data_IF_429531893115
#
_entry.id   IF_429531893115
#
_cell.length_a   1.000
_cell.length_b   1.000
_cell.length_c   1.000
_cell.angle_alpha   90.00
_cell.angle_beta   90.00
_cell.angle_gamma   90.00
#
_symmetry.space_group_name_H-M   'P 1'
#
loop_
_entity.id
_entity.type
_entity.pdbx_description
1 polymer ?
#
# COMPACT_ATOMS: atom_id res chain seq x y z
N UNK A 1 24.22 24.19 -5.49
CA UNK A 1 23.18 23.06 -5.57
C UNK A 1 21.81 23.72 -4.91
N UNK A 2 20.83 23.98 -5.44
CA UNK A 2 19.40 24.58 -5.24
C UNK A 2 19.28 23.92 -3.74
N UNK A 3 18.32 24.48 -3.13
CA UNK A 3 17.30 24.12 -1.54
C UNK A 3 16.69 22.76 -2.57
N UNK A 4 15.85 23.08 -3.05
CA UNK A 4 15.05 22.32 -4.37
C UNK A 4 16.17 20.67 -4.75
N UNK A 5 16.92 21.00 -5.07
CA UNK A 5 17.90 19.85 -5.12
C UNK A 5 18.50 19.09 -4.03
N UNK A 6 18.58 19.73 -2.56
CA UNK A 6 18.83 19.04 -1.21
C UNK A 6 17.86 18.46 -1.01
N UNK A 7 16.39 18.82 -1.44
CA UNK A 7 15.34 18.20 -0.64
C UNK A 7 15.07 17.15 -1.44
N UNK A 8 15.46 17.08 -2.91
CA UNK A 8 15.28 15.81 -3.42
C UNK A 8 16.35 15.03 -3.45
N UNK A 9 17.79 15.26 -3.12
CA UNK A 9 18.96 14.44 -2.52
C UNK A 9 18.37 13.56 -1.32
N UNK A 10 17.98 14.74 -0.17
CA UNK A 10 17.61 13.99 1.12
C UNK A 10 16.46 12.76 0.78
N UNK A 11 15.31 13.11 0.02
CA UNK A 11 14.24 11.95 -0.37
C UNK A 11 14.47 10.74 -0.76
N UNK A 12 15.57 11.01 -1.73
CA UNK A 12 16.13 9.78 -2.29
C UNK A 12 16.97 8.84 -1.50
N UNK A 13 17.83 9.69 -0.87
CA UNK A 13 18.81 8.85 0.89
C UNK A 13 17.26 8.31 1.50
N UNK A 14 16.22 8.96 1.83
CA UNK A 14 15.25 7.88 2.41
C UNK A 14 14.71 6.84 2.06
N UNK A 15 14.42 7.22 0.36
CA UNK A 15 13.55 6.26 -0.25
C UNK A 15 14.73 4.60 -0.36
N UNK A 16 15.71 5.03 -0.63
CA UNK A 16 17.13 4.41 -0.67
C UNK A 16 16.97 3.17 0.53
N UNK A 17 16.80 4.03 1.92
CA UNK A 17 16.82 3.18 3.26
C UNK A 17 15.49 2.97 3.22
N UNK A 18 14.24 2.67 2.62
CA UNK A 18 12.72 2.10 2.58
C UNK A 18 13.11 1.37 1.76
N UNK A 19 13.92 0.87 0.74
CA UNK A 19 14.03 -0.17 -0.30
C UNK A 19 14.57 -1.11 0.34
N UNK A 20 14.14 -2.30 -0.28
CA UNK A 20 15.29 -3.73 -0.30
C UNK A 20 16.20 -3.37 -0.99
N UNK A 21 17.37 -4.56 -0.47
CA UNK A 21 19.01 -3.46 -0.85
C UNK A 21 18.90 -3.76 -2.45
N UNK A 22 18.10 -5.29 -2.89
CA UNK A 22 18.39 -5.38 -4.38
C UNK A 22 18.36 -3.84 -5.42
N UNK A 23 17.05 -3.17 -4.82
CA UNK A 23 16.64 -2.03 -5.73
C UNK A 23 17.20 -0.66 -5.25
N UNK A 24 18.00 -0.92 -4.03
CA UNK A 24 18.47 0.71 -4.18
C UNK A 24 19.44 1.70 -5.16
N UNK A 25 19.83 0.44 -5.65
CA UNK A 25 20.49 1.16 -7.34
C UNK A 25 19.88 1.04 -8.24
N UNK A 26 18.79 0.55 -8.71
CA UNK A 26 18.11 0.00 -9.83
C UNK A 26 16.35 0.63 -9.70
N UNK A 27 15.87 1.10 -8.63
CA UNK A 27 14.28 1.07 -8.17
C UNK A 27 13.83 1.91 -9.72
N UNK A 28 14.56 3.34 -10.44
CA UNK A 28 14.48 4.48 -11.54
C UNK A 28 14.66 2.93 -12.30
N UNK A 29 14.93 1.45 -12.80
CA UNK A 29 14.92 1.29 -13.98
C UNK A 29 13.77 -0.14 -13.91
N UNK A 30 13.16 -0.47 -12.45
CA UNK A 30 12.11 -1.56 -12.36
C UNK A 30 11.14 -0.60 -13.56
N UNK A 31 11.02 -1.94 -14.32
CA UNK A 31 9.34 -1.50 -14.97
C UNK A 31 8.71 -2.44 -14.59
N UNK A 32 6.89 -2.09 -14.50
CA UNK A 32 6.38 -2.85 -14.13
C UNK A 32 5.28 -4.04 -15.28
N UNK A 33 6.46 -4.94 -15.09
CA UNK A 33 5.81 -5.79 -16.12
C UNK A 33 5.26 -7.49 -15.33
N UNK A 34 3.77 -7.67 -15.77
CA UNK A 34 3.43 -8.50 -14.94
C UNK A 34 3.54 -9.91 -14.88
N UNK A 35 3.56 -10.56 -14.11
CA UNK A 35 4.01 -12.11 -13.82
C UNK A 35 2.47 -13.08 -13.81
N UNK A 36 2.83 -14.34 -14.61
CA UNK A 36 1.41 -15.25 -14.89
C UNK A 36 1.24 -15.30 -13.03
N UNK A 37 -0.38 -15.42 -12.83
CA UNK A 37 -0.14 -16.00 -11.04
C UNK A 37 -0.23 -17.78 -11.35
N UNK A 38 0.31 -18.30 -10.41
CA UNK A 38 1.00 -19.92 -10.27
C UNK A 38 -0.50 -20.22 -9.99
N UNK A 39 -0.91 -21.63 -10.11
CA UNK A 39 -1.97 -22.30 -9.97
C UNK A 39 -1.97 -22.51 -8.52
N UNK A 40 -3.27 -23.11 -7.93
CA UNK A 40 -3.28 -23.47 -6.50
C UNK A 40 -2.68 -24.82 -6.58
N UNK A 41 -2.15 -25.32 -5.60
CA UNK A 41 -2.04 -26.61 -5.45
C UNK A 41 -3.13 -26.78 -3.37
N UNK A 42 -3.03 -28.50 -4.01
CA UNK A 42 -3.72 -28.96 -2.73
C UNK A 42 -2.72 -29.75 -2.00
N UNK A 43 -3.19 -29.82 -0.70
CA UNK A 43 -2.46 -30.89 0.11
C UNK A 43 -3.55 -32.12 0.34
N UNK A 44 -3.10 -33.39 0.99
CA UNK A 44 -3.73 -34.69 0.78
C UNK A 44 -5.06 -34.79 1.42
N UNK A 45 -4.76 -33.45 2.21
CA UNK A 45 -6.56 -33.41 2.91
C UNK A 45 -7.25 -32.81 1.96
N UNK A 46 -7.43 -31.98 0.53
CA UNK A 46 -7.90 -31.40 -0.46
C UNK A 46 -7.81 -29.91 0.24
N UNK A 47 -6.94 -29.27 1.32
CA UNK A 47 -7.12 -28.19 1.33
C UNK A 47 -5.88 -27.25 1.06
N UNK A 48 -5.78 -26.35 0.22
CA UNK A 48 -5.33 -25.07 -0.04
C UNK A 48 -3.08 -25.16 0.49
N UNK A 49 -2.36 -26.29 -0.28
CA UNK A 49 -0.94 -26.09 0.28
C UNK A 49 -0.30 -24.91 0.32
N UNK A 50 -0.74 -23.53 0.49
CA UNK A 50 -0.32 -22.11 0.68
C UNK A 50 1.09 -21.77 0.22
N UNK A 51 2.07 -22.55 1.29
CA UNK A 51 2.81 -22.79 1.88
C UNK A 51 4.14 -23.01 -0.05
N UNK A 52 3.30 -24.14 -0.59
CA UNK A 52 4.10 -24.80 -2.24
C UNK A 52 3.53 -24.03 -2.95
N UNK A 53 2.51 -23.15 -3.33
CA UNK A 53 2.14 -21.90 -4.12
C UNK A 53 3.22 -21.48 -5.20
N UNK A 54 4.50 -20.66 -4.13
CA UNK A 54 5.25 -20.34 -4.96
C UNK A 54 6.88 -20.82 -5.38
N UNK A 55 7.41 -19.87 -6.38
CA UNK A 55 8.41 -20.23 -6.39
C UNK A 55 9.40 -19.34 -6.58
N UNK A 56 8.63 -18.10 -6.82
CA UNK A 56 9.78 -16.67 -7.03
C UNK A 56 8.14 -15.59 -6.59
N UNK A 57 8.43 -14.60 -6.62
CA UNK A 57 7.54 -13.26 -6.41
C UNK A 57 8.07 -12.07 -7.72
N UNK A 58 7.04 -11.52 -7.85
CA UNK A 58 7.68 -10.27 -8.76
C UNK A 58 8.57 -9.23 -8.29
N UNK A 59 8.72 -8.08 -8.77
CA UNK A 59 9.48 -6.97 -8.09
C UNK A 59 8.18 -6.05 -7.30
N UNK A 60 8.55 -5.94 -6.19
CA UNK A 60 7.80 -5.04 -5.20
C UNK A 60 6.58 -3.59 -5.76
N UNK A 61 5.77 -3.26 -5.81
CA UNK A 61 5.29 -2.23 -6.23
C UNK A 61 5.93 -0.99 -5.78
N UNK A 62 5.74 -1.17 -4.30
CA UNK A 62 7.28 -0.24 -3.91
C UNK A 62 8.50 -0.17 -4.40
N UNK A 63 8.87 -1.13 -5.19
CA UNK A 63 10.22 -1.08 -5.72
C UNK A 63 10.26 -0.75 -7.39
N UNK A 64 8.98 -0.31 -7.87
CA UNK A 64 8.62 -0.17 -9.28
C UNK A 64 7.72 -1.29 -9.89
N UNK A 65 7.62 -2.34 -9.08
CA UNK A 65 7.17 -3.94 -10.20
C UNK A 65 5.34 -2.84 -10.47
N UNK A 66 5.15 -4.17 -11.13
CA UNK A 66 3.69 -3.76 -11.43
C UNK A 66 2.96 -4.55 -9.78
N UNK A 67 1.75 -3.67 -9.46
CA UNK A 67 1.07 -3.94 -8.16
C UNK A 67 0.19 -5.36 -8.44
N UNK A 68 0.39 -5.69 -7.36
CA UNK A 68 -0.20 -7.40 -7.44
C UNK A 68 -1.72 -7.03 -8.00
N UNK A 69 -2.21 -6.28 -7.74
CA UNK A 69 -3.65 -5.80 -8.46
C UNK A 69 -3.80 -4.67 -8.78
N UNK A 70 -4.16 -5.10 -10.29
CA UNK A 70 -4.66 -3.63 -11.20
C UNK A 70 -5.75 -2.94 -10.63
N UNK A 71 -6.78 -3.64 -9.44
CA UNK A 71 -7.54 -2.21 -9.02
C UNK A 71 -7.99 -2.95 -7.65
N UNK A 72 -7.59 -1.70 -6.72
CA UNK A 72 -8.13 -1.90 -5.53
C UNK A 72 -9.10 -3.12 -4.84
N UNK A 73 -8.41 -4.14 -4.03
CA UNK A 73 -8.89 -5.15 -2.79
C UNK A 73 -9.51 -4.75 -1.67
N UNK A 74 -10.94 -4.40 -1.82
CA UNK A 74 -11.23 -3.82 -0.70
C UNK A 74 -12.27 -4.79 0.19
N UNK A 75 -12.38 -4.21 1.56
CA UNK A 75 -12.79 -4.86 2.42
C UNK A 75 -14.38 -5.31 2.27
N UNK A 76 -15.27 -6.25 2.44
CA UNK A 76 -16.43 -6.37 2.56
C UNK A 76 -17.57 -5.22 3.36
N UNK A 77 -18.66 -4.83 2.96
CA UNK A 77 -19.23 -4.20 3.80
C UNK A 77 -19.84 -4.53 4.44
N UNK A 78 -20.23 -4.34 5.98
CA UNK A 78 -20.93 -4.89 6.82
C UNK A 78 -22.48 -5.47 6.36
N UNK A 79 -23.28 -4.84 5.84
CA UNK A 79 -24.36 -5.31 4.75
C UNK A 79 -24.31 -7.02 4.55
N UNK A 80 -23.23 -7.03 3.58
CA UNK A 80 -22.64 -7.99 2.88
C UNK A 80 -22.41 -9.11 3.91
N UNK A 81 -21.84 -9.18 4.76
CA UNK A 81 -21.50 -9.99 5.86
C UNK A 81 -22.77 -10.44 6.57
N UNK A 82 -23.20 -9.31 7.55
CA UNK A 82 -24.39 -9.42 7.59
C UNK A 82 -25.47 -10.64 7.22
N UNK A 83 -25.45 -10.48 5.85
CA UNK A 83 -26.07 -11.46 4.47
C UNK A 83 -25.84 -12.84 4.79
N UNK A 84 -24.28 -13.26 4.77
CA UNK A 84 -23.80 -14.33 4.98
C UNK A 84 -22.64 -14.81 6.16
N UNK A 85 -22.85 -14.36 7.52
CA UNK A 85 -22.23 -14.59 8.41
C UNK A 85 -21.50 -15.58 8.63
N UNK A 86 -21.81 -16.86 8.28
CA UNK A 86 -21.28 -17.96 8.05
C UNK A 86 -19.88 -18.54 7.13
N UNK A 87 -20.36 -17.98 5.80
CA UNK A 87 -19.61 -17.59 4.95
C UNK A 87 -17.79 -16.62 5.25
N UNK A 88 -18.34 -15.67 5.69
CA UNK A 88 -17.61 -14.66 6.26
C UNK A 88 -16.46 -15.03 7.19
N UNK A 89 -17.16 -16.06 8.26
CA UNK A 89 -16.37 -16.74 8.97
C UNK A 89 -15.14 -17.94 8.07
N UNK A 90 -15.70 -18.48 6.95
CA UNK A 90 -15.01 -19.43 6.30
C UNK A 90 -13.98 -18.69 5.44
N UNK A 91 -14.27 -17.94 4.92
CA UNK A 91 -13.32 -16.89 3.96
C UNK A 91 -11.87 -16.16 5.21
N UNK A 92 -12.50 -16.05 6.48
CA UNK A 92 -11.54 -15.21 7.05
C UNK A 92 -11.01 -16.05 8.00
N UNK A 93 -11.47 -17.37 8.23
CA UNK A 93 -10.16 -18.53 8.62
C UNK A 93 -9.75 -18.99 8.06
N UNK A 94 -9.74 -19.29 6.39
CA UNK A 94 -9.00 -19.91 5.13
C UNK A 94 -7.72 -18.56 5.53
N UNK A 95 -8.16 -17.45 4.85
CA UNK A 95 -7.05 -16.40 4.82
C UNK A 95 -6.02 -16.26 6.07
N UNK A 96 -6.68 -16.16 7.44
CA UNK A 96 -6.00 -16.90 8.49
C UNK A 96 -4.65 -17.60 8.32
N UNK A 97 -5.47 -19.00 8.02
CA UNK A 97 -4.68 -20.30 7.80
C UNK A 97 -3.83 -20.19 6.87
N UNK A 98 -4.03 -19.30 5.67
CA UNK A 98 -2.88 -18.83 4.55
C UNK A 98 -1.88 -18.39 5.19
N UNK A 99 -2.20 -17.15 5.73
CA UNK A 99 -0.86 -16.40 6.16
C UNK A 99 0.04 -16.99 7.37
N UNK A 100 -1.00 -17.81 7.96
CA UNK A 100 0.16 -18.63 9.14
C UNK A 100 1.19 -19.57 8.40
N UNK A 101 0.66 -20.23 6.88
CA UNK A 101 1.88 -21.03 6.57
C UNK A 101 2.94 -20.20 5.75
N UNK A 102 2.69 -19.37 5.17
CA UNK A 102 3.31 -18.64 4.67
C UNK A 102 4.52 -17.50 5.19
N UNK A 103 4.36 -17.70 6.50
CA UNK A 103 4.58 -16.36 7.17
C UNK A 103 5.25 -16.65 8.48
N UNK A 104 6.21 -17.02 8.65
CA UNK A 104 7.28 -17.46 10.08
C UNK A 104 7.14 -16.21 11.51
N UNK A 105 6.59 -14.96 11.35
CA UNK A 105 6.91 -14.22 12.15
C UNK A 105 5.86 -13.67 12.63
N UNK A 106 4.57 -13.49 11.80
CA UNK A 106 3.24 -12.85 11.94
C UNK A 106 2.57 -13.92 12.06
N UNK A 107 1.57 -13.47 13.48
CA UNK A 107 0.10 -14.04 13.44
C UNK A 107 -1.05 -14.10 12.76
N UNK A 108 -2.00 -14.66 12.48
CA UNK A 108 -3.10 -14.13 11.76
C UNK A 108 -4.15 -14.81 12.44
N UNK A 109 -5.69 -13.82 12.42
CA UNK A 109 -6.87 -14.20 13.34
C UNK A 109 -7.44 -13.31 12.92
N UNK A 110 -9.30 -13.71 12.85
CA UNK A 110 -10.04 -12.25 12.54
C UNK A 110 -10.03 -11.48 13.32
N UNK A 111 -10.39 -9.95 12.48
CA UNK A 111 -10.68 -9.10 13.43
C UNK A 111 -11.90 -8.78 14.11
N UNK A 112 -12.27 -8.27 15.19
CA UNK A 112 -13.45 -7.96 15.60
C UNK A 112 -14.09 -6.84 14.89
N UNK A 113 -13.48 -6.21 13.79
CA UNK A 113 -14.13 -5.42 12.71
C UNK A 113 -14.45 -5.93 11.94
N UNK A 114 -15.62 -6.74 11.64
CA UNK A 114 -16.09 -6.66 9.97
C UNK A 114 -15.91 -6.32 8.96
N UNK A 115 -15.11 -7.02 8.09
CA UNK A 115 -14.88 -7.06 6.55
C UNK A 115 -12.99 -6.88 7.10
N UNK A 116 -12.33 -7.61 8.08
CA UNK A 116 -11.06 -7.53 7.85
C UNK A 116 -10.88 -9.11 8.40
N UNK A 117 -8.93 -9.32 8.42
CA UNK A 117 -8.18 -9.78 9.41
C UNK A 117 -7.56 -9.42 9.75
N UNK A 118 -7.12 -9.61 11.22
CA UNK A 118 -6.07 -9.16 11.75
C UNK A 118 -4.19 -9.74 11.43
N UNK A 119 -3.44 -9.47 11.14
CA UNK A 119 -1.57 -9.67 11.45
C UNK A 119 -0.82 -8.67 12.18
N UNK A 120 -0.51 -9.50 13.38
CA UNK A 120 -0.18 -9.21 14.43
C UNK A 120 1.63 -9.67 14.16
N UNK A 121 2.18 -8.12 13.91
CA UNK A 121 3.73 -8.06 14.04
C UNK A 121 4.75 -8.08 15.28
N UNK A 122 5.96 -8.57 15.12
CA UNK A 122 6.06 -8.43 15.98
C UNK A 122 6.91 -6.53 16.13
N UNK A 123 6.99 -6.28 15.72
CA UNK A 123 7.58 -5.19 16.04
C UNK A 123 6.78 -3.88 14.95
N UNK A 124 6.24 -2.48 15.53
CA UNK A 124 6.13 -1.23 14.77
C UNK A 124 6.40 -1.11 13.52
N UNK A 125 7.64 -1.26 13.21
CA UNK A 125 8.50 -0.95 12.43
C UNK A 125 7.94 -2.10 10.83
N UNK A 126 7.83 -3.22 11.46
CA UNK A 126 7.51 -4.10 10.56
C UNK A 126 5.97 -3.71 9.72
N UNK A 127 5.24 -3.49 10.88
CA UNK A 127 3.61 -3.18 10.94
C UNK A 127 3.90 -2.11 9.34
N UNK A 128 4.54 -0.59 10.10
CA UNK A 128 4.51 0.37 9.02
C UNK A 128 4.87 -0.08 7.94
N UNK A 129 6.23 -0.90 7.71
CA UNK A 129 6.36 -1.38 6.49
C UNK A 129 5.36 -1.90 5.55
N UNK A 130 5.12 -3.07 6.33
CA UNK A 130 4.06 -3.72 5.51
C UNK A 130 2.63 -3.16 5.22
N UNK A 131 2.17 -2.26 5.79
CA UNK A 131 0.68 -1.51 5.21
C UNK A 131 1.10 -0.83 4.13
N UNK A 132 2.40 0.38 4.32
CA UNK A 132 2.87 0.61 2.96
C UNK A 132 2.76 -0.08 1.77
N UNK A 133 3.72 -1.68 2.01
CA UNK A 133 3.78 -2.44 0.56
C UNK A 133 2.84 -3.00 0.35
N UNK A 134 1.93 -3.20 0.95
CA UNK A 134 0.62 -4.02 0.90
C UNK A 134 -0.72 -2.80 0.37
N UNK A 135 -0.62 -1.72 0.60
CA UNK A 135 -1.63 -1.14 -0.17
C UNK A 135 -0.88 -0.38 -1.51
N UNK A 136 0.22 -0.48 -1.64
CA UNK A 136 1.24 -0.63 -3.22
C UNK A 136 0.86 -1.38 -3.76
N UNK A 137 0.22 -2.68 -3.57
CA UNK A 137 -0.16 -3.56 -3.91
C UNK A 137 -1.43 -3.73 -4.25
N UNK A 138 -2.24 -2.81 -4.41
CA UNK A 138 -3.48 -2.15 -4.22
C UNK A 138 -4.34 -3.72 -3.59
N UNK A 139 -3.82 -3.99 -2.47
CA UNK A 139 -4.75 -4.16 -1.39
C UNK A 139 -5.00 -3.52 -0.47
N UNK A 140 -6.62 -3.35 0.28
CA UNK A 140 -6.40 -2.24 0.99
C UNK A 140 -5.61 -3.23 2.53
N UNK A 141 -5.43 -2.07 3.24
CA UNK A 141 -4.57 -2.82 4.47
C UNK A 141 -4.70 -1.17 5.38
N UNK A 142 -4.75 -1.80 6.40
CA UNK A 142 -4.72 -0.69 8.10
C UNK A 142 -4.17 -0.90 9.09
N UNK A 143 -3.22 0.10 9.47
CA UNK A 143 -2.30 0.08 10.58
C UNK A 143 -2.87 0.51 11.91
N UNK A 144 -2.73 -0.27 12.80
CA UNK A 144 -3.52 -0.28 14.70
C UNK A 144 -2.33 -0.72 15.27
N UNK A 145 -1.43 0.07 15.77
CA UNK A 145 -0.37 -0.32 16.56
C UNK A 145 0.91 -0.96 15.66
N UNK A 146 0.77 -2.38 16.04
CA UNK A 146 1.80 -3.13 15.35
C UNK A 146 1.04 -3.99 14.73
N UNK A 147 -0.27 -3.81 14.59
CA UNK A 147 -1.05 -5.01 14.10
C UNK A 147 -1.70 -4.59 12.37
N UNK A 148 -1.69 -5.19 10.95
CA UNK A 148 -1.87 -4.77 9.94
C UNK A 148 -3.04 -5.40 9.78
N UNK A 149 -4.49 -4.75 9.53
CA UNK A 149 -5.70 -5.39 8.86
C UNK A 149 -5.78 -5.55 7.73
N UNK A 150 -6.39 -6.51 7.04
CA UNK A 150 -6.24 -6.84 5.77
C UNK A 150 -7.86 -7.42 5.07
N UNK A 151 -8.10 -7.25 4.07
CA UNK A 151 -9.18 -7.26 3.75
C UNK A 151 -10.17 -8.61 3.83
N UNK A 152 -11.30 -8.87 4.04
CA UNK A 152 -12.01 -10.20 3.65
C UNK A 152 -13.31 -9.97 3.44
N UNK A 153 -13.86 -10.69 3.24
CA UNK A 153 -15.85 -10.92 2.81
C UNK A 153 -15.68 -12.32 2.25
N UNK A 154 -17.66 -12.43 2.30
CA UNK A 154 -18.30 -13.99 2.25
C UNK A 154 -17.82 -14.12 0.56
N UNK A 155 -17.78 -13.24 0.16
CA UNK A 155 -18.33 -13.43 -1.52
C UNK A 155 -16.57 -14.02 -2.06
N UNK A 156 -15.60 -13.50 -1.68
CA UNK A 156 -14.28 -13.60 -1.24
C UNK A 156 -13.81 -15.18 -2.20
N UNK A 157 -13.30 -15.26 -3.45
CA UNK A 157 -12.99 -16.95 -4.06
C UNK A 157 -11.80 -16.96 -3.43
N UNK A 158 -11.49 -18.39 -3.41
CA UNK A 158 -10.59 -19.20 -3.02
C UNK A 158 -8.74 -18.72 -3.98
N UNK A 159 -9.42 -18.97 -5.69
CA UNK A 159 -8.32 -18.42 -6.34
C UNK A 159 -7.74 -17.17 -6.63
N UNK A 160 -9.07 -16.73 -6.09
CA UNK A 160 -8.91 -15.01 -6.52
C UNK A 160 -8.79 -14.43 -5.29
N UNK A 161 -9.47 -13.60 -4.64
CA UNK A 161 -9.60 -12.74 -3.61
C UNK A 161 -9.12 -12.93 -2.17
N UNK A 162 -9.12 -14.37 -2.02
CA UNK A 162 -8.44 -14.89 -0.87
C UNK A 162 -7.08 -15.06 -0.97
N UNK A 163 -6.33 -15.70 -2.45
CA UNK A 163 -5.60 -16.07 -2.38
C UNK A 163 -4.27 -14.43 -2.45
N UNK A 164 -4.83 -13.40 -2.90
CA UNK A 164 -4.85 -12.30 -3.42
C UNK A 164 -4.11 -11.69 -1.97
N UNK A 165 -4.86 -11.73 -1.33
CA UNK A 165 -4.47 -11.38 0.07
C UNK A 165 -3.63 -12.51 0.98
N UNK A 166 -3.55 -13.36 0.89
CA UNK A 166 -2.82 -14.56 1.36
C UNK A 166 -1.19 -14.49 0.48
N UNK A 167 -0.90 -14.12 -0.56
CA UNK A 167 0.07 -13.59 -1.56
C UNK A 167 0.88 -12.36 -1.35
N UNK A 168 -0.04 -11.30 -1.42
CA UNK A 168 0.41 -9.89 -1.07
C UNK A 168 1.45 -9.73 0.64
N UNK A 169 0.89 -10.61 1.24
CA UNK A 169 1.29 -11.05 2.97
C UNK A 169 2.55 -11.47 2.68
N UNK A 170 2.47 -13.43 1.92
CA UNK A 170 3.46 -13.70 1.95
C UNK A 170 4.60 -13.19 1.18
N UNK A 171 4.55 -12.27 0.24
CA UNK A 171 5.51 -11.34 -0.68
C UNK A 171 6.08 -10.49 0.08
N UNK A 172 5.24 -9.76 0.64
CA UNK A 172 5.86 -8.19 1.69
C UNK A 172 6.53 -8.68 2.94
N UNK A 173 6.39 -10.10 3.58
CA UNK A 173 6.70 -10.26 4.84
C UNK A 173 8.29 -11.13 4.20
N UNK A 174 8.41 -11.39 3.15
CA UNK A 174 9.39 -12.03 2.28
C UNK A 174 10.35 -10.99 1.61
N UNK A 175 9.89 -9.94 1.74
CA UNK A 175 10.65 -8.65 1.28
C UNK A 175 11.54 -8.27 2.46
N UNK A 176 10.67 -7.51 3.73
CA UNK A 176 10.80 -7.18 4.67
C UNK A 176 11.83 -8.45 5.44
N UNK A 177 11.82 -9.82 5.30
CA UNK A 177 12.33 -10.27 6.01
C UNK A 177 14.11 -10.51 5.69
N UNK A 178 13.67 -11.36 4.39
CA UNK A 178 15.13 -11.84 3.21
C UNK A 178 16.07 -10.72 3.05
N UNK A 179 15.52 -9.44 2.68
CA UNK A 179 16.28 -8.63 1.80
C UNK A 179 15.78 -7.01 2.33
N UNK A 180 15.59 -6.92 3.78
CA UNK A 180 15.66 -5.58 4.67
C UNK A 180 16.80 -5.79 5.85
N UNK A 181 18.02 -6.02 6.13
CA UNK A 181 18.95 -6.02 6.96
C UNK A 181 18.72 -5.64 8.55
N UNK A 182 18.81 -6.06 9.42
CA UNK A 182 18.29 -5.62 10.54
C UNK A 182 18.73 -4.36 10.91
N UNK A 183 19.70 -3.77 10.43
CA UNK A 183 20.17 -2.18 10.90
C UNK A 183 19.73 -1.59 9.79
N UNK A 184 19.36 -2.21 8.89
CA UNK A 184 18.45 -1.37 7.99
C UNK A 184 16.90 -1.17 8.75
N UNK A 185 16.23 -1.86 8.83
CA UNK A 185 15.22 -2.14 9.57
C UNK A 185 14.64 -0.35 10.65
N UNK A 186 15.95 -0.85 11.16
CA UNK A 186 16.35 -0.06 12.54
C UNK A 186 15.90 1.70 11.97
N UNK A 187 16.40 1.34 11.04
CA UNK A 187 16.87 2.58 10.22
C UNK A 187 15.50 3.59 9.41
N UNK A 188 15.06 2.58 9.12
CA UNK A 188 13.58 2.72 8.38
C UNK A 188 12.54 2.95 9.54
N UNK A 189 12.69 2.46 10.81
CA UNK A 189 11.74 3.03 12.39
C UNK A 189 12.20 4.14 12.93
N UNK A 190 13.96 4.97 12.20
CA UNK A 190 13.78 6.29 12.55
C UNK A 190 13.25 7.18 11.91
N UNK A 191 13.19 6.69 10.60
CA UNK A 191 12.44 7.70 9.23
C UNK A 191 11.24 7.67 9.73
N UNK A 192 10.49 6.55 9.87
CA UNK A 192 8.70 6.55 10.63
C UNK A 192 8.60 7.22 11.82
N UNK A 193 9.43 7.13 12.55
CA UNK A 193 9.62 7.90 14.19
C UNK A 193 9.50 9.31 13.56
N UNK A 194 10.19 10.02 12.92
CA UNK A 194 10.63 11.57 12.31
C UNK A 194 9.40 11.46 11.80
N UNK A 195 8.88 11.02 10.75
CA UNK A 195 7.42 11.58 10.33
C UNK A 195 6.25 11.40 11.10
N UNK A 196 6.08 10.33 12.16
CA UNK A 196 5.17 10.38 12.92
C UNK A 196 5.08 11.76 13.94
N UNK A 197 6.51 12.28 14.12
CA UNK A 197 6.73 13.51 14.71
C UNK A 197 5.80 14.72 14.26
N UNK A 198 6.04 14.92 12.57
CA UNK A 198 5.10 15.96 12.05
C UNK A 198 3.48 15.51 12.10
N UNK A 199 3.16 14.35 11.41
CA UNK A 199 1.61 13.75 11.35
C UNK A 199 1.66 12.27 11.77
N UNK A 200 0.67 11.94 12.17
CA UNK A 200 0.36 10.54 12.23
C UNK A 200 0.83 9.86 10.74
N UNK A 201 0.25 8.52 10.55
CA UNK A 201 0.28 7.85 9.23
C UNK A 201 -1.27 8.60 8.74
N UNK A 202 -0.93 8.63 7.84
CA UNK A 202 -2.20 8.99 6.91
C UNK A 202 -2.82 7.85 6.27
N UNK A 203 -3.78 7.47 6.79
CA UNK A 203 -4.39 5.98 6.39
C UNK A 203 -5.87 6.64 5.63
N UNK A 204 -6.11 5.35 4.63
CA UNK A 204 -7.87 5.64 4.07
C UNK A 204 -9.04 5.64 5.41
N UNK A 205 -9.74 6.49 5.03
CA UNK A 205 -10.94 6.25 6.19
C UNK A 205 -12.62 5.91 5.08
N UNK A 206 -13.13 4.60 5.23
CA UNK A 206 -14.19 5.04 4.60
C UNK A 206 -15.59 5.40 4.87
N UNK A 207 -15.40 6.27 5.93
CA UNK A 207 -16.60 7.49 6.45
C UNK A 207 -17.64 8.36 5.27
N UNK A 208 -18.37 8.69 5.38
CA UNK A 208 -18.89 9.01 4.25
C UNK A 208 -18.63 10.64 4.44
N UNK A 209 -18.29 11.53 5.46
CA UNK A 209 -17.42 11.98 5.68
C UNK A 209 -16.42 12.89 4.19
N UNK A 210 -16.13 11.98 3.70
CA UNK A 210 -14.80 11.98 2.73
C UNK A 210 -15.27 12.49 1.92
N UNK A 211 -16.37 12.77 1.05
CA UNK A 211 -16.94 13.28 -0.25
C UNK A 211 -16.90 14.64 -0.64
N UNK A 212 -17.58 15.24 0.43
CA UNK A 212 -17.13 16.69 0.71
C UNK A 212 -15.38 17.13 0.84
N UNK A 213 -15.49 16.39 1.16
CA UNK A 213 -13.65 16.46 1.53
C UNK A 213 -12.91 16.61 0.37
N UNK A 214 -12.95 15.08 -0.57
CA UNK A 214 -12.83 15.13 -1.42
C UNK A 214 -12.63 16.07 -2.40
N UNK A 215 -13.66 16.32 -2.76
CA UNK A 215 -14.05 17.72 -3.55
C UNK A 215 -13.28 19.17 -3.48
N UNK A 216 -13.31 19.36 -1.95
CA UNK A 216 -12.29 20.63 -1.54
C UNK A 216 -10.92 20.07 -1.65
N UNK A 217 -10.82 19.40 -1.27
CA UNK A 217 -8.89 18.70 -1.01
C UNK A 217 -8.66 18.59 -2.92
N UNK A 218 -9.16 17.99 -3.40
CA UNK A 218 -8.70 18.10 -4.95
C UNK A 218 -9.32 19.47 -5.57
N UNK A 219 -10.12 20.57 -5.11
CA UNK A 219 -9.66 21.71 -5.66
C UNK A 219 -8.56 22.21 -4.97
N UNK A 220 -8.19 21.92 -3.94
CA UNK A 220 -6.75 22.51 -3.27
C UNK A 220 -5.54 22.46 -4.31
N UNK A 221 -5.53 20.99 -4.75
CA UNK A 221 -4.32 20.34 -5.33
C UNK A 221 -4.46 21.10 -6.76
N UNK A 222 -5.58 21.09 -7.13
CA UNK A 222 -5.70 21.29 -8.73
C UNK A 222 -5.11 22.83 -8.84
N UNK A 223 -5.10 23.88 -7.66
CA UNK A 223 -4.66 25.37 -7.52
C UNK A 223 -3.21 25.19 -7.19
N UNK A 224 -2.95 24.24 -6.73
CA UNK A 224 -1.85 24.45 -6.32
C UNK A 224 -0.40 23.70 -7.13
N UNK A 225 -1.04 22.78 -7.94
CA UNK A 225 0.14 21.70 -8.39
C UNK A 225 -0.35 21.80 -9.78
N UNK A 226 -1.98 22.04 -10.27
CA UNK A 226 -2.67 22.00 -11.51
C UNK A 226 -3.41 20.29 -11.72
N UNK A 227 -2.72 19.33 -10.80
CA UNK A 227 -3.35 18.06 -10.99
C UNK A 227 -4.39 18.11 -10.79
N UNK A 228 -5.48 16.94 -11.72
CA UNK A 228 -6.58 17.14 -11.64
C UNK A 228 -7.33 15.81 -10.31
N UNK A 229 -8.38 15.72 -10.49
CA UNK A 229 -8.82 14.35 -9.29
C UNK A 229 -9.16 13.25 -11.14
N UNK A 230 -9.40 11.91 -11.04
CA UNK A 230 -9.37 11.20 -11.51
C UNK A 230 -9.53 9.95 -11.48
N UNK A 231 -9.84 8.69 -12.14
CA UNK A 231 -9.57 7.14 -11.90
C UNK A 231 -10.91 7.40 -11.23
N UNK A 232 -11.09 5.86 -10.50
CA UNK A 232 -11.92 5.28 -10.22
C UNK A 232 -12.60 5.62 -8.73
N UNK A 233 -13.78 5.79 -8.42
CA UNK A 233 -13.87 6.37 -6.79
C UNK A 233 -14.12 5.25 -6.05
N UNK A 234 -12.98 5.00 -5.06
CA UNK A 234 -13.13 4.32 -4.05
C UNK A 234 -13.39 5.12 -2.56
N UNK A 235 -13.76 4.37 -1.73
CA UNK A 235 -14.06 4.95 -0.55
C UNK A 235 -12.55 5.12 0.32
N UNK A 236 -12.55 6.18 1.00
CA UNK A 236 -11.10 6.76 1.61
C UNK A 236 -10.05 6.93 0.47
N UNK A 237 -10.25 7.04 -0.51
CA UNK A 237 -9.34 7.61 -1.87
C UNK A 237 -9.94 8.59 -2.33
N UNK A 238 -8.89 9.87 -2.30
CA UNK A 238 -8.87 10.91 -3.76
C UNK A 238 -7.63 9.99 -5.13
N UNK A 239 -8.60 9.91 -5.82
CA UNK A 239 -7.86 9.51 -7.17
C UNK A 239 -7.50 11.39 -7.37
N UNK A 240 -5.81 11.02 -8.15
CA UNK A 240 -5.24 12.34 -8.60
C UNK A 240 -4.34 12.00 -9.98
N UNK A 241 -4.81 12.12 -11.41
CA UNK A 241 -4.17 12.02 -12.52
C UNK A 241 -3.06 12.79 -12.80
N UNK A 242 -1.58 11.91 -12.76
CA UNK A 242 -0.28 12.40 -13.11
C UNK A 242 0.59 12.77 -14.32
N UNK A 243 -0.60 12.30 -15.06
CA UNK A 243 -0.39 12.25 -16.64
C UNK A 243 0.48 11.24 -17.22
N UNK A 244 1.50 10.35 -16.66
CA UNK A 244 2.04 9.37 -16.84
C UNK A 244 2.66 8.30 -15.57
N UNK A 245 2.50 7.33 -16.26
CA UNK A 245 2.76 5.83 -15.33
C UNK A 245 4.11 6.32 -14.37
N UNK A 246 4.97 6.56 -14.63
CA UNK A 246 6.64 6.96 -14.44
C UNK A 246 6.31 7.88 -12.62
N UNK A 247 5.55 8.85 -13.79
CA UNK A 247 5.24 10.03 -12.62
C UNK A 247 4.14 9.20 -11.40
N UNK A 248 2.91 8.96 -11.65
CA UNK A 248 2.36 8.15 -10.21
C UNK A 248 3.66 7.08 -9.76
N UNK A 249 4.26 6.24 -10.26
CA UNK A 249 5.08 5.26 -9.80
C UNK A 249 5.72 5.99 -8.76
N UNK A 250 6.78 7.36 -9.10
CA UNK A 250 7.73 7.88 -8.22
C UNK A 250 7.01 8.47 -7.31
N UNK A 251 6.02 9.64 -7.64
CA UNK A 251 5.15 10.14 -6.73
C UNK A 251 4.73 9.23 -5.99
N UNK A 252 3.94 8.20 -5.73
CA UNK A 252 3.60 7.28 -4.74
C UNK A 252 4.43 6.72 -3.79
N UNK A 253 6.27 6.39 -3.98
CA UNK A 253 7.60 6.31 -3.41
C UNK A 253 7.77 7.11 -2.57
N UNK A 254 7.57 8.07 -3.02
CA UNK A 254 8.03 9.71 -2.47
C UNK A 254 7.09 10.35 -1.62
N UNK A 255 5.56 9.56 -1.63
CA UNK A 255 5.03 9.97 -0.33
C UNK A 255 4.85 9.43 0.83
N UNK A 256 6.02 8.14 0.85
CA UNK A 256 6.04 6.96 1.84
C UNK A 256 6.97 7.32 3.15
N UNK A 257 7.95 7.79 3.18
CA UNK A 257 8.98 8.55 3.63
C UNK A 257 7.91 10.08 4.87
N UNK A 258 7.26 10.62 3.86
CA UNK A 258 6.18 11.44 4.45
C UNK A 258 5.17 11.14 5.38
N UNK A 259 5.44 10.19 5.55
CA UNK A 259 3.67 8.92 6.71
C UNK A 259 2.49 9.72 5.66
N UNK A 260 2.26 9.14 4.39
CA UNK A 260 0.97 9.14 3.68
C UNK A 260 1.22 8.04 3.07
N UNK A 261 -0.21 7.29 3.13
CA UNK A 261 -0.51 5.67 2.43
C UNK A 261 -0.75 6.71 1.23
N UNK A 262 -0.09 5.52 -0.07
CA UNK A 262 -0.24 6.24 -1.77
C UNK A 262 -0.24 4.78 -2.29
N UNK A 263 -0.54 4.90 -3.21
CA UNK A 263 -0.72 3.46 -4.27
C UNK A 263 -1.64 4.32 -5.45
N UNK A 264 -1.49 3.17 -6.69
CA UNK A 264 -1.42 3.87 -8.01
C UNK A 264 -2.39 2.79 -8.82
N UNK A 265 -3.38 3.04 -10.11
CA UNK A 265 -3.84 2.72 -11.26
C UNK A 265 -3.58 3.64 -12.30
N UNK A 266 -2.91 2.69 -13.20
CA UNK A 266 -2.29 3.50 -14.72
C UNK A 266 -1.64 4.66 -14.06
N UNK A 267 -1.94 6.23 -14.21
CA UNK A 267 -1.98 6.89 -14.60
C UNK A 267 -2.38 7.79 -13.27
N UNK A 268 -3.25 7.16 -12.30
CA UNK A 268 -3.79 7.66 -11.30
C UNK A 268 -2.79 7.50 -10.02
N UNK A 269 -2.59 8.56 -9.44
CA UNK A 269 -2.32 8.27 -7.98
C UNK A 269 -3.53 8.34 -6.82
N UNK A 270 -3.48 7.76 -5.87
CA UNK A 270 -4.54 7.73 -4.75
C UNK A 270 -3.21 8.20 -3.40
N UNK A 271 -4.79 9.16 -2.74
CA UNK A 271 -3.89 9.61 -1.54
C UNK A 271 -5.30 8.95 -0.70
N UNK A 272 -4.93 9.24 0.35
CA UNK A 272 -5.90 8.97 1.56
C UNK A 272 -6.86 10.40 1.74
N UNK A 273 -7.88 9.58 1.52
CA UNK A 273 -9.13 10.80 2.14
C UNK A 273 -9.65 10.54 3.42
N UNK A 274 -9.12 11.12 4.50
CA UNK A 274 -9.40 11.04 6.00
C UNK A 274 -9.52 12.26 6.66
N UNK A 275 -11.26 12.34 6.77
CA UNK A 275 -11.56 13.95 7.17
C UNK A 275 -10.90 13.90 8.88
N UNK A 276 -11.05 12.87 9.26
CA UNK A 276 -10.78 12.55 10.68
C UNK A 276 -9.22 12.94 11.51
N UNK A 277 -8.54 12.40 10.42
CA UNK A 277 -6.98 12.68 10.80
C UNK A 277 -6.45 14.15 10.10
N UNK A 278 -7.20 14.62 9.31
CA UNK A 278 -6.68 16.25 8.43
C UNK A 278 -7.87 16.75 7.93
N UNK A 279 -8.97 17.05 8.71
CA UNK A 279 -9.99 17.22 8.58
C UNK A 279 -10.54 18.84 7.20
N UNK A 280 -8.75 19.64 7.04
CA UNK A 280 -8.86 20.39 6.02
C UNK A 280 -7.93 20.21 4.65
N UNK A 281 -7.66 18.48 4.76
CA UNK A 281 -6.89 18.24 3.62
C UNK A 281 -5.62 18.73 3.34
N UNK A 282 -4.92 19.66 4.34
CA UNK A 282 -3.53 20.51 4.48
C UNK A 282 -2.20 19.48 4.39
N UNK A 283 -2.68 18.53 5.00
CA UNK A 283 -1.39 17.00 5.32
C UNK A 283 -1.35 16.78 3.79
N UNK A 284 -2.19 16.30 3.04
CA UNK A 284 -2.35 15.79 1.86
C UNK A 284 -1.99 16.69 0.64
N UNK A 285 -2.28 17.87 0.90
CA UNK A 285 -1.84 19.14 0.00
C UNK A 285 -0.45 19.40 0.32
N UNK A 286 -0.01 19.45 0.81
CA UNK A 286 1.22 19.68 1.53
C UNK A 286 2.59 18.98 1.11
N UNK A 287 1.87 17.22 1.45
CA UNK A 287 2.63 16.27 0.79
C UNK A 287 2.48 15.97 -0.28
N UNK A 288 1.72 15.91 -0.87
CA UNK A 288 1.06 15.74 -2.39
C UNK A 288 2.10 17.07 -3.56
N UNK A 289 1.82 18.25 -2.89
CA UNK A 289 2.45 19.70 -3.81
C UNK A 289 4.23 19.26 -3.81
N UNK A 290 4.45 19.06 -2.51
CA UNK A 290 5.90 18.88 -2.22
C UNK A 290 6.35 17.82 -3.31
N UNK A 291 6.08 16.72 -3.44
CA UNK A 291 6.24 15.69 -4.06
C UNK A 291 6.17 15.93 -5.42
N UNK A 292 5.00 16.87 -5.70
CA UNK A 292 5.09 16.81 -7.37
C UNK A 292 6.12 18.01 -7.67
N UNK A 293 6.15 19.06 -6.88
CA UNK A 293 7.66 19.69 -7.23
C UNK A 293 8.69 19.21 -7.39
N UNK A 294 9.32 18.14 -6.60
CA UNK A 294 10.22 17.44 -6.89
C UNK A 294 10.46 16.58 -7.63
N UNK A 295 9.23 16.33 -8.07
CA UNK A 295 8.97 15.35 -9.65
C UNK A 295 9.46 15.83 -11.02
N UNK A 296 8.87 17.52 -10.68
CA UNK A 296 9.30 18.57 -11.72
C UNK A 296 10.94 18.93 -11.88
N UNK A 297 11.28 19.16 -10.65
CA UNK A 297 12.90 19.25 -10.83
C UNK A 297 13.74 17.71 -10.96
N UNK A 298 13.25 16.70 -11.01
CA UNK A 298 13.72 15.67 -11.38
C UNK A 298 13.36 15.32 -12.96
N UNK A 299 12.49 16.37 -13.35
CA UNK A 299 12.24 15.70 -14.89
C UNK A 299 11.08 14.67 -14.74
N UNK A 300 10.64 13.98 -14.18
CA UNK A 300 9.52 13.30 -14.52
C UNK A 300 8.07 13.44 -14.60
N UNK A 301 8.19 14.48 -14.51
CA UNK A 301 6.76 15.42 -14.67
C UNK A 301 6.43 16.04 -16.30
N UNK A 302 7.80 15.51 -17.29
CA UNK A 302 7.34 15.74 -18.69
C UNK A 302 6.96 14.86 -19.20
N UNK A 303 6.03 15.00 -19.84
CA UNK A 303 5.30 14.53 -20.63
C UNK A 303 6.76 14.10 -22.07
N UNK A 304 7.30 12.86 -22.66
CA UNK A 304 8.22 12.73 -23.59
C UNK A 304 7.20 13.97 -24.69
N UNK A 305 8.35 14.99 -25.34
CA UNK A 305 8.33 15.20 -26.34
C UNK A 305 8.35 14.77 -27.83
#
# INVERSE_FOLDING_TARGET
MTLEQQELRALDAKLKVILPLEYQACYEDVQPVPMRSAGLKYDASGRVAWDEIWQSFCDLAMAGGPPHKGRLLEPAGRAEIEAEPQRYREVAGEICRGIRMVSCQVAAEPSPDPGWVRVMCPTRIMAGWLVRAIVMENVSARLKGSTVELPAGPRFRLEKEIKNVVTVTAKTCHYFEGHLEPRQQLKIGAIFAEADARWPLLQPDPAAAAEAWKTRTAAKLREATGLCAGGEQYRGWLGVETGNAAAAIWMMRALMPDNVLARREGTVLYVPANPAADPEGDVVLEAVRKVHRLAGVRGILRKDA
#
